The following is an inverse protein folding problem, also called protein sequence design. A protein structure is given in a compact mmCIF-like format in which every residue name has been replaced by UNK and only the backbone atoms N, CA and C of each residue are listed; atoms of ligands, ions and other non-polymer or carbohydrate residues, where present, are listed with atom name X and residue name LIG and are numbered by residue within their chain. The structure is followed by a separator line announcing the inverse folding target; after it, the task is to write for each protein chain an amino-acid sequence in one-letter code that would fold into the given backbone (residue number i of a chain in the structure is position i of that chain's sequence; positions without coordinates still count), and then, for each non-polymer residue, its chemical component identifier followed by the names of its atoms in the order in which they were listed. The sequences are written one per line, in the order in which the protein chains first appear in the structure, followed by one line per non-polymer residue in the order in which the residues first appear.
data_IF_425288873424
#
_entry.id   IF_425288873424
#
_cell.length_a   1.000
_cell.length_b   1.000
_cell.length_c   1.000
_cell.angle_alpha   90.00
_cell.angle_beta   90.00
_cell.angle_gamma   90.00
#
_symmetry.space_group_name_H-M   'P 1'
#
loop_
_entity.id
_entity.type
_entity.pdbx_description
1 polymer ?
#
# COMPACT_ATOMS: atom_id res chain seq x y z
N UNK A 1 -11.99 -24.92 -25.27
CA UNK A 1 -12.21 -23.99 -25.59
C UNK A 1 -11.87 -22.81 -25.99
N UNK A 2 -11.25 -22.42 -27.13
CA UNK A 2 -10.48 -21.08 -28.06
C UNK A 2 -11.34 -20.08 -28.28
N UNK A 3 -11.65 -19.13 -27.15
CA UNK A 3 -11.84 -18.35 -27.32
C UNK A 3 -11.26 -17.23 -27.49
N UNK A 4 -10.56 -17.05 -29.19
CA UNK A 4 -9.48 -16.06 -29.11
C UNK A 4 -9.56 -14.84 -29.06
N UNK A 5 -11.01 -13.88 -28.67
CA UNK A 5 -11.24 -12.73 -27.87
C UNK A 5 -10.88 -12.31 -26.95
N UNK A 6 -11.08 -13.88 -25.63
CA UNK A 6 -10.31 -13.73 -24.32
C UNK A 6 -8.57 -13.55 -24.37
N UNK A 7 -8.05 -14.37 -25.10
CA UNK A 7 -6.82 -14.67 -25.30
C UNK A 7 -6.17 -13.23 -25.74
N UNK A 8 -6.50 -13.27 -26.54
CA UNK A 8 -6.06 -11.48 -27.30
C UNK A 8 -6.25 -11.23 -26.44
N UNK A 9 -7.58 -10.48 -25.82
CA UNK A 9 -7.25 -9.02 -24.37
C UNK A 9 -6.73 -10.10 -23.24
N UNK A 10 -6.18 -10.76 -22.97
CA UNK A 10 -5.84 -11.73 -21.94
C UNK A 10 -4.27 -11.34 -22.18
N UNK A 11 -3.42 -11.37 -23.43
CA UNK A 11 -2.52 -11.64 -24.10
C UNK A 11 -2.07 -9.63 -24.01
N UNK A 12 -2.76 -8.25 -24.65
CA UNK A 12 -2.77 -7.65 -24.53
C UNK A 12 -2.49 -6.41 -22.78
N UNK A 13 -3.50 -7.03 -21.87
CA UNK A 13 -3.30 -6.34 -20.44
C UNK A 13 -1.81 -6.70 -20.40
N UNK A 14 -1.69 -8.42 -19.82
CA UNK A 14 0.09 -8.37 -19.58
C UNK A 14 0.86 -8.25 -20.77
N UNK A 15 0.83 -7.76 -21.87
CA UNK A 15 1.81 -6.75 -22.21
C UNK A 15 2.18 -5.33 -21.81
N UNK A 16 0.38 -4.54 -21.47
CA UNK A 16 0.69 -3.67 -20.89
C UNK A 16 0.90 -3.64 -19.35
N UNK A 17 0.63 -4.05 -18.92
CA UNK A 17 1.54 -4.80 -17.21
C UNK A 17 3.27 -4.46 -17.48
N UNK A 18 3.54 -5.46 -18.50
CA UNK A 18 4.83 -5.82 -18.62
C UNK A 18 5.46 -4.10 -19.37
N UNK A 19 5.20 -3.20 -20.02
CA UNK A 19 5.20 -2.01 -20.26
C UNK A 19 5.76 -1.03 -18.87
N UNK A 20 3.94 -1.20 -18.52
CA UNK A 20 4.62 -0.43 -17.40
C UNK A 20 5.41 -0.75 -16.33
N UNK A 21 5.55 -1.96 -15.90
CA UNK A 21 6.62 -2.45 -14.81
C UNK A 21 7.98 -1.95 -15.86
N UNK A 22 8.32 -2.04 -17.04
CA UNK A 22 9.51 -1.84 -17.36
C UNK A 22 9.46 -0.53 -17.16
N UNK A 23 8.72 0.61 -17.76
CA UNK A 23 8.65 2.05 -17.50
C UNK A 23 9.32 2.27 -16.14
N UNK A 24 8.45 1.62 -15.46
CA UNK A 24 8.58 2.07 -13.97
C UNK A 24 10.34 1.41 -13.61
N UNK A 25 10.69 0.48 -13.90
CA UNK A 25 12.16 0.39 -13.70
C UNK A 25 13.22 0.98 -14.27
N UNK A 26 12.50 1.75 -15.43
CA UNK A 26 13.85 2.31 -15.75
C UNK A 26 13.91 3.71 -15.50
N UNK A 27 12.25 4.51 -14.84
CA UNK A 27 12.57 5.58 -14.02
C UNK A 27 12.89 5.04 -12.33
N UNK A 28 13.25 4.03 -11.88
CA UNK A 28 13.34 3.64 -10.91
C UNK A 28 14.73 3.78 -10.84
N UNK A 29 16.09 3.90 -12.39
CA UNK A 29 17.37 3.84 -12.04
C UNK A 29 17.60 5.44 -12.69
N UNK A 30 16.92 6.29 -12.31
CA UNK A 30 16.99 7.86 -12.59
C UNK A 30 17.34 8.28 -11.35
N UNK A 31 18.39 9.33 -11.68
CA UNK A 31 18.60 9.85 -9.68
C UNK A 31 17.42 10.89 -9.69
N UNK A 32 16.73 10.05 -8.79
CA UNK A 32 14.78 10.69 -8.55
C UNK A 32 15.41 11.27 -7.29
N UNK A 33 15.07 12.35 -7.26
CA UNK A 33 15.23 13.92 -6.27
C UNK A 33 13.87 13.51 -4.96
N UNK A 34 13.94 12.51 -4.53
CA UNK A 34 13.17 12.00 -2.96
C UNK A 34 13.13 13.38 -2.18
N UNK A 35 12.01 13.75 -1.85
CA UNK A 35 12.30 14.84 -0.59
C UNK A 35 11.96 13.69 0.67
N UNK A 36 12.53 13.81 1.63
CA UNK A 36 12.09 12.88 2.78
C UNK A 36 11.30 13.25 3.64
N UNK A 37 11.29 14.40 4.06
CA UNK A 37 10.23 15.42 4.52
C UNK A 37 8.67 15.15 3.88
N UNK A 38 8.71 14.59 2.60
CA UNK A 38 7.28 15.10 1.78
C UNK A 38 6.09 14.52 2.93
N UNK A 39 4.61 14.76 2.80
CA UNK A 39 3.88 14.83 3.65
C UNK A 39 3.37 13.29 3.34
N UNK A 40 3.42 12.68 2.55
CA UNK A 40 3.10 11.32 1.68
C UNK A 40 3.81 9.70 2.36
N UNK A 41 5.20 10.45 2.80
CA UNK A 41 5.77 9.31 3.75
C UNK A 41 6.46 8.42 2.60
N UNK A 42 6.09 8.73 1.42
CA UNK A 42 7.40 7.23 0.52
C UNK A 42 7.94 8.52 -0.64
N UNK A 43 7.92 9.68 -0.30
CA UNK A 43 9.43 11.05 -0.75
C UNK A 43 8.59 10.86 -2.03
N UNK A 44 7.62 11.65 -2.50
CA UNK A 44 6.80 11.90 -3.42
C UNK A 44 6.12 10.75 -3.83
N UNK A 45 6.34 10.02 -3.94
CA UNK A 45 6.03 8.57 -4.65
C UNK A 45 4.61 8.08 -4.18
N UNK A 46 3.91 9.12 -3.57
CA UNK A 46 2.59 8.12 -2.88
C UNK A 46 1.29 8.20 -3.64
N UNK A 47 1.33 9.02 -5.19
CA UNK A 47 0.51 8.87 -6.19
C UNK A 47 0.64 7.59 -7.18
N UNK A 48 1.77 6.73 -7.18
CA UNK A 48 1.83 5.43 -7.51
C UNK A 48 0.85 4.63 -7.26
N UNK A 49 1.00 4.30 -5.59
CA UNK A 49 -0.23 3.92 -5.03
C UNK A 49 -1.94 3.90 -6.07
N UNK A 50 -1.78 5.08 -6.07
CA UNK A 50 -3.11 5.62 -7.19
C UNK A 50 -3.69 5.08 -8.07
N UNK A 51 -2.55 4.68 -8.99
CA UNK A 51 -1.90 3.91 -10.49
C UNK A 51 -2.36 2.35 -10.40
N UNK A 52 -2.27 1.99 -9.00
CA UNK A 52 -2.57 0.68 -8.62
C UNK A 52 -4.31 0.33 -8.99
N UNK A 53 -4.86 0.68 -8.28
CA UNK A 53 -5.70 1.24 -8.17
C UNK A 53 -6.79 1.33 -9.82
N UNK A 54 -5.94 1.85 -10.73
CA UNK A 54 -6.59 1.66 -12.18
C UNK A 54 -6.55 0.21 -12.89
N UNK A 55 -6.38 -1.13 -11.90
CA UNK A 55 -6.23 -2.10 -12.20
C UNK A 55 -7.38 -3.04 -11.47
N UNK A 56 -8.31 -2.38 -10.52
CA UNK A 56 -9.57 -2.86 -9.93
C UNK A 56 -10.36 -3.53 -11.24
N UNK A 57 -10.74 -2.89 -12.38
CA UNK A 57 -11.83 -3.18 -13.11
C UNK A 57 -11.11 -4.90 -13.88
N UNK A 58 -9.95 -4.50 -14.38
CA UNK A 58 -8.90 -5.59 -14.75
C UNK A 58 -9.24 -6.84 -13.72
N UNK A 59 -8.69 -6.98 -12.41
CA UNK A 59 -8.62 -7.66 -11.60
C UNK A 59 -10.14 -8.33 -11.30
N UNK A 60 -11.54 -7.54 -11.06
CA UNK A 60 -12.91 -7.72 -11.16
C UNK A 60 -13.15 -8.47 -12.53
N UNK A 61 -12.94 -8.56 -13.05
CA UNK A 61 -12.90 -9.40 -14.81
C UNK A 61 -12.20 -11.00 -14.57
N UNK A 62 -11.22 -10.90 -14.39
CA UNK A 62 -10.69 -11.73 -13.93
C UNK A 62 -11.32 -13.01 -13.01
N UNK A 63 -11.59 -12.29 -11.98
CA UNK A 63 -12.60 -12.81 -10.66
C UNK A 63 -13.69 -13.47 -11.45
N UNK A 64 -13.95 -12.40 -11.92
CA UNK A 64 -15.77 -12.85 -12.03
C UNK A 64 -15.65 -14.01 -12.81
N UNK A 65 -14.67 -14.08 -14.03
CA UNK A 65 -14.46 -15.37 -15.20
C UNK A 65 -14.66 -17.22 -14.22
N UNK A 66 -13.28 -16.75 -13.26
CA UNK A 66 -13.53 -17.57 -12.68
C UNK A 66 -14.58 -18.15 -11.10
N UNK A 67 -14.91 -17.02 -10.60
CA UNK A 67 -15.98 -17.10 -10.21
C UNK A 67 -17.06 -18.12 -10.42
N UNK A 68 -17.53 -17.41 -12.47
CA UNK A 68 -18.30 -18.20 -13.10
C UNK A 68 -18.04 -19.57 -13.27
N UNK A 69 -16.49 -19.78 -13.27
CA UNK A 69 -16.54 -21.52 -13.43
C UNK A 69 -16.31 -22.29 -12.03
N UNK A 70 -16.30 -21.56 -11.00
CA UNK A 70 -16.57 -22.44 -9.90
C UNK A 70 -18.11 -22.41 -9.88
N UNK A 71 -19.07 -21.64 -9.89
CA UNK A 71 -20.30 -21.54 -9.73
C UNK A 71 -21.01 -22.85 -10.76
N UNK A 72 -20.23 -22.70 -11.85
CA UNK A 72 -20.74 -23.98 -12.60
C UNK A 72 -20.24 -25.16 -12.52
N UNK A 73 -18.80 -25.65 -11.61
CA UNK A 73 -19.06 -26.93 -10.60
C UNK A 73 -19.46 -27.08 -9.94
N UNK A 74 -20.15 -25.69 -9.02
CA UNK A 74 -20.73 -25.86 -7.72
C UNK A 74 -22.63 -26.67 -8.02
N UNK A 75 -22.61 -25.78 -9.19
CA UNK A 75 -24.65 -26.10 -9.52
C UNK A 75 -24.62 -27.12 -10.00
N UNK A 76 -23.73 -28.03 -10.97
CA UNK A 76 -23.70 -28.99 -11.74
C UNK A 76 -23.04 -30.43 -11.50
N UNK A 77 -21.74 -29.80 -10.94
CA UNK A 77 -20.74 -30.98 -10.11
C UNK A 77 -21.00 -31.50 -8.65
N UNK A 78 -21.77 -30.36 -8.20
CA UNK A 78 -22.12 -30.62 -6.47
C UNK A 78 -20.87 -29.86 -6.09
N UNK A 79 -19.85 -30.00 -6.51
CA UNK A 79 -18.44 -29.06 -5.57
C UNK A 79 -18.80 -28.04 -4.32
N UNK A 80 -17.98 -27.83 -3.33
CA UNK A 80 -18.32 -26.79 -2.41
C UNK A 80 -17.19 -26.01 -2.56
N UNK A 81 -17.93 -24.37 -2.30
CA UNK A 81 -17.12 -23.50 -2.33
C UNK A 81 -15.60 -23.44 -1.35
N UNK A 82 -15.66 -24.43 -0.58
CA UNK A 82 -14.35 -24.77 0.07
C UNK A 82 -13.22 -25.36 -0.81
N UNK A 83 -13.72 -26.07 -2.03
CA UNK A 83 -12.97 -26.83 -2.44
C UNK A 83 -11.93 -26.28 -3.72
N UNK A 84 -12.37 -25.01 -3.53
CA UNK A 84 -11.61 -24.01 -4.50
C UNK A 84 -11.14 -23.25 -3.40
N UNK A 85 -10.47 -23.14 -2.80
CA UNK A 85 -10.07 -21.82 -1.38
C UNK A 85 -8.62 -21.48 -1.96
N UNK A 86 -7.95 -22.84 -2.19
CA UNK A 86 -6.48 -22.65 -3.04
C UNK A 86 -7.10 -21.88 -4.64
N UNK A 87 -7.52 -22.24 -5.28
CA UNK A 87 -7.54 -21.38 -6.89
C UNK A 87 -7.92 -19.44 -6.41
N UNK A 88 -9.31 -19.46 -5.22
CA UNK A 88 -9.02 -17.99 -4.77
C UNK A 88 -8.12 -16.88 -4.45
N UNK A 89 -7.51 -17.92 -3.35
CA UNK A 89 -6.32 -17.27 -2.65
C UNK A 89 -4.99 -17.07 -3.97
N UNK A 90 -5.09 -18.13 -4.63
CA UNK A 90 -4.23 -18.14 -5.56
C UNK A 90 -4.33 -17.01 -6.67
N UNK A 91 -5.68 -16.57 -6.78
CA UNK A 91 -6.02 -15.63 -8.24
C UNK A 91 -5.67 -14.44 -7.19
N UNK A 92 -6.06 -14.33 -5.60
CA UNK A 92 -5.86 -12.74 -5.16
C UNK A 92 -4.12 -12.78 -4.94
N UNK A 93 -3.76 -13.73 -4.26
CA UNK A 93 -1.53 -13.52 -4.60
C UNK A 93 -1.20 -12.75 -5.48
N UNK A 94 -1.60 -13.89 -6.84
CA UNK A 94 -1.04 -13.75 -8.67
C UNK A 94 -1.55 -12.08 -8.64
N UNK A 95 -2.81 -11.61 -8.66
CA UNK A 95 -3.46 -10.28 -8.80
C UNK A 95 -2.70 -9.21 -7.79
N UNK A 96 -2.40 -9.37 -6.67
CA UNK A 96 -1.42 -8.41 -5.95
C UNK A 96 -0.20 -8.73 -6.59
N UNK A 97 0.43 -9.19 -7.10
CA UNK A 97 1.85 -9.60 -7.40
C UNK A 97 2.13 -8.90 -9.12
N UNK A 98 1.20 -9.28 -9.60
CA UNK A 98 1.27 -8.60 -11.07
C UNK A 98 0.95 -6.84 -10.59
N UNK A 99 0.20 -6.27 -9.73
CA UNK A 99 -0.07 -5.15 -9.70
C UNK A 99 0.72 -4.32 -8.99
N UNK A 100 1.13 -5.13 -7.85
CA UNK A 100 2.43 -4.20 -6.68
C UNK A 100 3.77 -4.86 -7.12
N UNK A 101 3.99 -6.32 -7.48
CA UNK A 101 5.09 -6.36 -8.15
C UNK A 101 6.02 -5.69 -8.88
N UNK A 102 5.39 -4.51 -9.71
CA UNK A 102 6.39 -3.42 -10.39
C UNK A 102 6.59 -2.68 -9.67
N UNK A 103 5.48 -1.96 -9.08
CA UNK A 103 5.97 -0.61 -7.70
C UNK A 103 7.57 -0.79 -7.19
N UNK A 104 7.76 -2.51 -6.86
CA UNK A 104 8.42 -2.45 -5.77
C UNK A 104 9.54 -2.26 -6.00
N UNK A 105 9.93 -1.69 -7.13
CA UNK A 105 11.57 -1.60 -8.01
C UNK A 105 11.47 0.23 -7.24
N UNK A 106 10.79 0.87 -6.63
CA UNK A 106 11.12 1.96 -6.08
C UNK A 106 11.93 1.83 -4.64
N UNK A 107 11.48 0.37 -3.84
CA UNK A 107 11.74 0.29 -2.30
C UNK A 107 13.26 0.61 -2.23
N UNK A 108 14.12 -0.11 -3.21
CA UNK A 108 15.87 0.64 -2.98
C UNK A 108 16.02 2.32 -2.67
N UNK A 109 15.25 2.90 -3.71
CA UNK A 109 15.28 4.23 -3.62
C UNK A 109 15.21 5.14 -2.69
N UNK A 110 13.12 4.91 -2.49
CA UNK A 110 12.81 5.39 -0.88
C UNK A 110 13.38 4.61 0.22
N UNK A 111 14.22 3.74 0.34
CA UNK A 111 14.92 3.18 1.70
C UNK A 111 16.48 4.02 1.37
N UNK A 112 17.09 4.02 0.36
CA UNK A 112 18.04 5.17 0.25
C UNK A 112 17.92 6.62 0.51
N UNK A 113 16.87 7.16 0.40
CA UNK A 113 16.56 8.60 0.64
C UNK A 113 16.74 8.50 2.22
N UNK A 114 15.67 7.49 2.56
CA UNK A 114 15.48 7.54 4.16
C UNK A 114 16.86 7.34 5.04
N UNK A 115 17.13 6.77 4.82
CA UNK A 115 18.91 6.40 5.57
C UNK A 115 19.48 7.50 5.43
N UNK A 116 19.23 8.85 3.76
CA UNK A 116 20.45 9.39 4.02
C UNK A 116 19.65 10.77 4.74
N UNK A 117 18.77 10.59 4.55
CA UNK A 117 17.73 11.74 5.55
C UNK A 117 17.87 11.39 7.13
N UNK A 118 17.90 10.11 7.49
CA UNK A 118 17.60 9.79 8.95
C UNK A 118 19.85 10.50 9.59
N UNK A 119 20.76 10.40 8.73
CA UNK A 119 22.12 10.70 8.86
C UNK A 119 22.11 12.39 8.86
N UNK A 120 21.54 13.35 7.63
CA UNK A 120 21.62 14.58 7.62
C UNK A 120 21.02 15.63 8.44
N UNK A 121 19.21 14.82 8.91
CA UNK A 121 18.14 15.30 9.58
C UNK A 121 18.76 15.16 11.36
N UNK A 122 19.28 14.11 11.51
CA UNK A 122 19.77 13.33 13.13
C UNK A 122 20.75 14.01 13.59
N UNK A 123 22.08 14.66 12.51
CA UNK A 123 22.84 15.08 12.87
C UNK A 123 21.94 16.49 13.51
N UNK A 124 21.56 17.58 12.43
CA UNK A 124 21.53 18.58 12.25
C UNK A 124 20.40 18.98 13.70
N UNK A 125 19.07 17.98 13.85
CA UNK A 125 19.08 17.70 15.11
C UNK A 125 19.26 17.42 16.22
N UNK A 126 20.51 16.77 16.69
CA UNK A 126 21.02 16.66 17.84
C UNK A 126 22.14 17.81 18.00
N UNK A 127 22.34 18.73 17.02
CA UNK A 127 23.13 20.02 17.03
C UNK A 127 22.16 21.10 17.56
N UNK A 128 20.83 20.69 17.01
CA UNK A 128 20.08 21.84 17.51
C UNK A 128 19.37 21.72 19.20
N UNK A 129 19.27 20.29 19.13
CA UNK A 129 18.85 19.67 20.93
C UNK A 129 20.07 20.29 21.39
N UNK A 130 21.10 20.13 20.92
CA UNK A 130 21.95 20.50 22.57
C UNK A 130 22.29 21.86 22.42
N UNK A 131 22.39 22.75 21.32
CA UNK A 131 21.82 24.21 21.52
C UNK A 131 21.01 24.78 22.19
N UNK A 132 19.64 24.06 22.44
CA UNK A 132 18.35 24.15 22.86
C UNK A 132 18.51 24.23 24.40
N UNK A 133 19.01 22.44 24.43
CA UNK A 133 19.29 21.99 26.58
C UNK A 133 20.81 23.10 27.00
N UNK A 134 21.65 23.53 26.54
CA UNK A 134 22.60 24.46 26.79
C UNK A 134 22.11 26.25 27.10
N UNK A 135 21.04 26.61 26.44
CA UNK A 135 20.27 27.50 26.31
C UNK A 135 19.55 27.88 27.75
N UNK A 136 18.26 26.68 27.32
CA UNK A 136 17.51 27.11 28.07
C UNK A 136 17.18 25.86 29.40
N UNK A 137 17.79 24.90 29.33
CA UNK A 137 17.59 23.46 30.48
C UNK A 137 18.74 23.40 31.02
N UNK A 138 20.08 23.69 30.83
CA UNK A 138 21.13 24.32 31.97
C UNK A 138 21.65 25.61 32.98
N UNK A 139 21.02 26.47 32.08
CA UNK A 139 20.85 27.53 32.63
C UNK A 139 20.43 28.02 34.16
N UNK A 140 21.34 28.41 35.01
CA UNK A 140 20.93 28.18 36.88
C UNK A 140 19.56 29.31 36.84
N UNK A 141 19.34 30.20 35.63
CA UNK A 141 17.96 30.96 36.15
C UNK A 141 17.36 31.23 34.57
N UNK A 142 16.87 30.15 34.15
CA UNK A 142 15.67 30.33 32.94
C UNK A 142 14.26 29.99 33.66
N UNK A 143 13.76 31.47 33.02
CA UNK A 143 12.48 31.61 32.79
C UNK A 143 11.44 30.68 31.81
N UNK A 144 11.13 30.05 32.73
CA UNK A 144 10.19 28.84 32.09
C UNK A 144 9.50 29.16 31.09
N UNK A 145 8.40 30.50 31.44
CA UNK A 145 7.56 31.46 30.91
C UNK A 145 8.17 31.68 29.09
N UNK A 146 9.25 32.28 29.34
CA UNK A 146 9.49 32.97 28.21
C UNK A 146 10.49 32.42 27.35
N UNK A 147 10.71 30.64 28.03
CA UNK A 147 10.86 29.81 27.13
C UNK A 147 9.98 29.37 26.47
N UNK A 148 8.90 28.51 27.23
CA UNK A 148 7.94 28.29 26.17
C UNK A 148 6.97 29.27 25.30
N UNK A 149 7.17 30.98 25.15
CA UNK A 149 6.86 31.64 24.75
C UNK A 149 7.74 32.12 23.37
N UNK A 150 9.00 31.10 23.36
CA UNK A 150 10.19 31.24 22.54
C UNK A 150 10.12 30.89 21.02
N UNK A 151 10.06 31.10 20.13
CA UNK A 151 9.95 30.19 18.73
C UNK A 151 10.98 28.99 18.71
N UNK A 152 12.13 29.03 19.26
CA UNK A 152 13.00 27.80 19.49
C UNK A 152 12.11 26.74 19.87
N UNK A 153 11.53 26.62 20.93
CA UNK A 153 10.35 25.86 21.37
C UNK A 153 9.25 25.40 20.30
N UNK A 154 8.80 26.22 19.01
CA UNK A 154 8.00 26.16 18.49
C UNK A 154 8.91 25.25 17.20
N UNK A 155 10.03 26.01 17.24
CA UNK A 155 11.40 25.49 16.00
C UNK A 155 11.91 23.53 16.48
N UNK A 156 11.47 23.27 17.53
CA UNK A 156 11.84 22.38 18.50
C UNK A 156 11.07 21.04 17.81
N UNK A 157 9.44 21.64 18.26
CA UNK A 157 8.42 20.89 17.77
C UNK A 157 8.17 20.60 16.26
N UNK A 158 8.60 21.92 15.43
CA UNK A 158 8.36 21.44 13.80
C UNK A 158 9.50 20.35 13.44
N UNK A 159 10.97 20.71 13.93
CA UNK A 159 11.96 19.83 13.71
C UNK A 159 11.46 18.54 13.94
N UNK A 160 10.47 18.28 15.29
CA UNK A 160 10.67 16.58 15.84
C UNK A 160 9.44 16.02 14.70
N UNK A 161 8.29 16.97 14.05
CA UNK A 161 7.48 16.61 13.39
C UNK A 161 7.76 15.83 11.97
N UNK A 162 8.73 17.04 11.75
CA UNK A 162 10.05 16.66 10.26
C UNK A 162 10.76 15.33 10.66
N UNK A 163 11.05 15.17 11.61
CA UNK A 163 12.19 13.62 11.72
C UNK A 163 10.99 12.86 11.81
N UNK A 164 9.90 12.86 12.61
CA UNK A 164 8.57 11.46 12.73
C UNK A 164 8.32 11.27 11.12
N UNK A 165 8.34 12.60 10.50
CA UNK A 165 8.05 11.71 8.33
C UNK A 165 9.01 10.98 8.11
N UNK A 166 10.53 11.74 8.39
CA UNK A 166 11.43 10.57 7.82
C UNK A 166 11.52 9.50 8.37
N UNK A 167 10.99 9.36 9.84
CA UNK A 167 11.24 8.08 10.66
C UNK A 167 9.74 6.62 10.11
N UNK A 168 8.39 7.25 9.81
CA UNK A 168 7.60 6.45 9.57
C UNK A 168 7.31 6.75 8.02
N UNK A 169 8.09 6.84 7.15
CA UNK A 169 8.86 6.95 5.92
C UNK A 169 8.34 5.24 5.13
N UNK A 170 7.67 4.41 4.26
CA UNK A 170 7.76 3.24 3.89
C UNK A 170 7.99 2.79 3.16
N UNK A 171 8.68 1.75 2.95
CA UNK A 171 10.14 1.19 1.63
C UNK A 171 8.68 0.94 0.34
N UNK A 172 7.50 0.66 0.56
CA UNK A 172 6.45 0.51 -0.65
C UNK A 172 5.67 1.58 -0.79
N UNK A 173 5.85 1.93 -2.42
CA UNK A 173 4.84 3.32 -2.42
C UNK A 173 3.53 3.27 -2.81
N UNK A 174 2.64 2.06 -2.03
CA UNK A 174 1.66 1.88 -1.78
C UNK A 174 0.78 1.95 -0.47
N UNK A 175 0.01 1.99 0.04
CA UNK A 175 -0.91 2.43 0.74
C UNK A 175 -1.95 0.68 1.74
N UNK A 176 -1.99 0.34 2.96
CA UNK A 176 -3.09 -0.67 3.21
C UNK A 176 -4.55 -0.92 2.50
N UNK A 177 -4.82 0.45 2.41
CA UNK A 177 -6.28 0.78 1.88
C UNK A 177 -6.30 0.58 0.56
N UNK A 178 -5.33 0.74 -0.61
CA UNK A 178 -5.35 0.66 -1.51
C UNK A 178 -5.30 -1.09 -1.55
N UNK A 179 -3.78 -1.89 -1.02
CA UNK A 179 -4.36 -3.68 -0.79
C UNK A 179 -6.11 -3.52 -0.42
N UNK A 180 -6.38 -3.16 0.18
CA UNK A 180 -7.83 -3.32 0.59
C UNK A 180 -8.80 -3.48 -0.86
N UNK A 181 -8.85 -2.25 -1.00
CA UNK A 181 -9.85 -2.38 -2.07
C UNK A 181 -9.05 -3.21 -3.45
N UNK A 182 -8.30 -3.06 -3.69
CA UNK A 182 -7.75 -4.20 -4.85
C UNK A 182 -8.19 -5.49 -4.50
N UNK A 183 -8.18 -6.17 -3.11
CA UNK A 183 -8.60 -7.23 -2.18
C UNK A 183 -10.36 -7.30 -2.81
N UNK A 184 -10.67 -6.16 -2.12
CA UNK A 184 -12.51 -5.99 -2.44
C UNK A 184 -12.70 -6.33 -3.78
N UNK A 185 -12.18 -5.61 -4.71
CA UNK A 185 -12.75 -6.22 -6.29
C UNK A 185 -12.57 -7.37 -6.96
N UNK A 186 -11.56 -8.04 -6.27
CA UNK A 186 -10.95 -9.45 -6.92
C UNK A 186 -12.13 -9.91 -6.15
N UNK A 187 -12.28 -9.82 -4.61
CA UNK A 187 -13.35 -10.98 -4.02
C UNK A 187 -14.48 -10.68 -4.28
N UNK A 188 -15.40 -9.76 -4.90
CA UNK A 188 -16.07 -9.22 -4.80
C UNK A 188 -17.40 -10.16 -5.72
N UNK A 189 -16.40 -10.59 -7.19
CA UNK A 189 -17.70 -11.28 -8.07
C UNK A 189 -17.94 -12.78 -7.21
N UNK A 190 -17.22 -13.42 -6.24
CA UNK A 190 -17.12 -14.29 -5.22
C UNK A 190 -18.62 -14.02 -4.26
N UNK A 191 -18.85 -13.06 -4.00
CA UNK A 191 -20.11 -12.58 -3.14
C UNK A 191 -21.24 -13.46 -3.32
N UNK A 192 -21.87 -13.64 -4.31
CA UNK A 192 -23.14 -14.66 -4.93
C UNK A 192 -23.03 -16.00 -4.83
N UNK A 193 -21.65 -16.49 -4.97
CA UNK A 193 -21.67 -17.59 -4.59
C UNK A 193 -21.23 -18.16 -3.18
N UNK A 194 -21.11 -17.30 -2.26
CA UNK A 194 -21.73 -17.73 -0.89
C UNK A 194 -22.80 -18.10 -0.48
N UNK A 195 -23.19 -17.24 -0.90
CA UNK A 195 -24.91 -17.18 -0.88
C UNK A 195 -25.85 -18.95 -1.21
N UNK A 196 -25.19 -18.87 -1.97
CA UNK A 196 -25.57 -20.55 -2.68
C UNK A 196 -25.34 -21.37 -1.21
N UNK A 197 -24.57 -21.59 -0.55
CA UNK A 197 -24.22 -22.69 0.33
C UNK A 197 -24.72 -22.08 1.60
N UNK A 198 -24.43 -20.86 2.40
CA UNK A 198 -24.91 -20.61 3.64
C UNK A 198 -26.27 -19.49 3.11
N UNK A 199 -27.27 -19.92 3.76
CA UNK A 199 -28.34 -18.84 4.00
C UNK A 199 -27.93 -17.23 4.73
N UNK A 200 -28.91 -16.47 4.16
CA UNK A 200 -28.73 -14.69 4.54
C UNK A 200 -28.03 -14.82 5.93
N UNK A 201 -29.07 -15.52 6.46
CA UNK A 201 -29.52 -15.07 8.12
C UNK A 201 -28.13 -16.23 8.59
N UNK A 202 -27.63 -17.00 8.11
CA UNK A 202 -26.37 -18.12 8.92
C UNK A 202 -25.52 -16.85 8.77
N UNK A 203 -25.23 -16.27 7.61
CA UNK A 203 -24.30 -15.47 7.29
C UNK A 203 -24.08 -14.44 8.56
N UNK A 204 -25.02 -13.68 8.94
CA UNK A 204 -25.19 -12.66 9.24
C UNK A 204 -24.60 -13.10 11.05
N UNK A 205 -25.27 -14.65 11.44
CA UNK A 205 -24.87 -14.38 12.80
C UNK A 205 -23.62 -15.21 12.77
N UNK A 206 -22.79 -15.52 11.64
CA UNK A 206 -21.22 -15.54 12.11
C UNK A 206 -20.52 -14.50 11.94
N UNK A 207 -21.19 -13.87 11.06
CA UNK A 207 -20.33 -12.18 11.03
C UNK A 207 -20.12 -11.43 12.26
N UNK A 208 -21.21 -11.24 12.63
CA UNK A 208 -21.74 -10.65 14.49
C UNK A 208 -21.20 -11.55 15.67
N UNK A 209 -20.83 -12.55 15.40
CA UNK A 209 -20.21 -13.60 16.56
C UNK A 209 -18.32 -13.50 16.15
N UNK A 210 -17.89 -13.39 14.96
CA UNK A 210 -16.67 -12.50 14.99
C UNK A 210 -16.15 -11.21 15.21
N UNK A 211 -17.17 -10.65 15.44
CA UNK A 211 -16.85 -8.74 15.82
C UNK A 211 -17.20 -8.89 17.01
N UNK A 212 -18.44 -9.70 17.38
CA UNK A 212 -18.12 -9.47 19.05
C UNK A 212 -18.00 -10.55 19.70
#
# INVERSE_FOLDING_TARGET
MSNPVLQFLMLRWLFRLAIWGRFLWQVSRIDLDLIPTHPDRNGGLGFLGGSAYAFSPLLASFSALVAGLVASRIFFEGASLPDFKLEIVSLVAIGMMLVFGPLTVFAPSIMAAKRRAKRTYGKFAAEYMRGFDRRWIQGQDTDIQAALGSADIQSLADLDNAYSIIKETKPVPYSRDTILQLVWATLAPFIPLVFTMIPFDELLDRLIKSVF
#
